data_IF_457448591798
#
_entry.id   IF_457448591798
#
_cell.length_a   1.000
_cell.length_b   1.000
_cell.length_c   1.000
_cell.angle_alpha   90.00
_cell.angle_beta   90.00
_cell.angle_gamma   90.00
#
_symmetry.space_group_name_H-M   'P 1'
#
loop_
_entity.id
_entity.type
_entity.pdbx_description
1 polymer ?
#
# COMPACT_ATOMS: atom_id res chain seq x y z
N UNK A 1 4.19 3.00 -0.76
CA UNK A 1 4.33 3.92 -2.00
C UNK A 1 3.39 5.34 -1.74
N UNK A 2 4.21 6.34 -2.31
CA UNK A 2 4.22 7.69 -2.30
C UNK A 2 2.79 7.80 -2.93
N UNK A 3 2.56 7.72 -3.74
CA UNK A 3 1.09 7.98 -4.79
C UNK A 3 -0.23 8.27 -3.92
N UNK A 4 -0.10 7.22 -2.88
CA UNK A 4 -0.94 7.48 -1.87
C UNK A 4 -0.87 8.14 -0.64
N UNK A 5 -2.06 8.24 0.30
CA UNK A 5 -1.67 8.78 1.22
C UNK A 5 -1.14 7.78 2.24
N UNK A 6 -0.73 8.59 3.57
CA UNK A 6 -0.16 7.73 4.74
C UNK A 6 -1.11 7.09 4.89
N UNK A 7 -0.88 5.75 5.38
CA UNK A 7 -1.66 4.39 5.20
C UNK A 7 -3.12 4.06 5.03
N UNK A 8 -2.98 4.99 3.38
CA UNK A 8 -3.85 4.61 2.40
C UNK A 8 -3.49 3.18 1.98
N UNK A 9 -4.43 2.19 1.40
CA UNK A 9 -4.61 0.87 0.33
C UNK A 9 -5.31 1.05 -0.17
N UNK A 10 -4.37 0.30 -1.61
CA UNK A 10 -5.04 0.33 -2.97
C UNK A 10 -4.65 -1.32 -3.25
N UNK A 11 -6.13 -2.10 -3.57
CA UNK A 11 -5.25 -3.32 -3.57
C UNK A 11 -5.79 -3.67 -5.45
N UNK A 12 -5.14 -4.06 -5.97
CA UNK A 12 -5.10 -4.25 -7.35
C UNK A 12 -4.91 -5.40 -7.41
N UNK A 13 -5.59 -6.30 -9.16
CA UNK A 13 -5.48 -7.16 -9.78
C UNK A 13 -4.04 -7.37 -10.79
N UNK A 14 -3.66 -6.41 -10.75
CA UNK A 14 -2.69 -6.22 -11.94
C UNK A 14 -1.95 -5.16 -12.07
N UNK A 15 -0.66 -5.18 -12.20
CA UNK A 15 -0.18 -3.75 -12.99
C UNK A 15 1.28 -3.65 -12.63
N UNK A 16 1.94 -2.43 -13.26
CA UNK A 16 3.59 -2.61 -13.28
C UNK A 16 4.48 -2.48 -11.83
N UNK A 17 5.43 -2.04 -11.84
CA UNK A 17 6.00 -1.72 -10.63
C UNK A 17 5.98 -0.59 -10.03
N UNK A 18 5.44 0.05 -10.99
CA UNK A 18 5.68 1.82 -10.61
C UNK A 18 7.23 2.37 -10.12
N UNK A 19 8.17 2.15 -10.91
CA UNK A 19 9.01 2.71 -9.89
C UNK A 19 10.05 2.05 -9.01
N UNK A 20 9.08 0.65 -8.62
CA UNK A 20 9.28 0.13 -7.16
C UNK A 20 10.57 -0.78 -7.43
N UNK A 21 11.66 -1.22 -7.50
CA UNK A 21 12.69 -2.18 -7.60
C UNK A 21 12.22 -3.75 -7.16
N UNK A 22 11.68 -3.81 -5.90
CA UNK A 22 11.21 -4.84 -5.47
C UNK A 22 10.25 -5.30 -6.07
N UNK A 23 9.21 -4.59 -6.20
CA UNK A 23 8.09 -4.88 -7.54
C UNK A 23 8.56 -5.81 -8.95
N UNK A 24 9.44 -5.02 -9.58
CA UNK A 24 10.37 -5.28 -10.47
C UNK A 24 10.49 -6.60 -10.92
N UNK A 25 11.14 -6.70 -10.00
CA UNK A 25 12.47 -8.06 -9.48
C UNK A 25 11.42 -9.36 -9.65
N UNK A 26 9.78 -9.29 -8.53
CA UNK A 26 9.03 -10.27 -8.75
C UNK A 26 8.12 -10.49 -10.04
N UNK A 27 8.01 -9.24 -10.67
CA UNK A 27 7.41 -9.19 -12.13
C UNK A 27 7.77 -10.04 -13.52
N UNK A 28 9.61 -10.03 -13.32
CA UNK A 28 10.84 -10.80 -13.96
C UNK A 28 10.37 -11.98 -13.62
N UNK A 29 11.13 -12.00 -12.25
CA UNK A 29 10.93 -13.91 -11.98
C UNK A 29 9.35 -14.47 -12.51
N UNK A 30 8.37 -13.91 -12.32
CA UNK A 30 6.86 -14.76 -12.06
C UNK A 30 6.11 -14.63 -13.59
N UNK A 31 7.23 -13.91 -14.53
CA UNK A 31 7.15 -13.43 -16.06
C UNK A 31 6.17 -12.77 -16.27
N UNK A 32 4.83 -12.00 -15.79
CA UNK A 32 3.73 -11.55 -15.54
C UNK A 32 3.77 -10.50 -14.24
N UNK A 33 3.00 -9.68 -14.55
CA UNK A 33 2.43 -8.51 -13.89
C UNK A 33 0.68 -8.61 -13.00
N UNK A 34 0.48 -10.01 -13.84
CA UNK A 34 -1.06 -10.01 -13.64
C UNK A 34 -1.47 -10.81 -12.52
N UNK A 35 -0.69 -10.57 -11.19
CA UNK A 35 -0.79 -10.82 -10.01
C UNK A 35 -1.50 -9.57 -9.14
N UNK A 36 -2.15 -9.93 -8.08
CA UNK A 36 -3.12 -9.39 -7.09
C UNK A 36 -1.52 -8.67 -6.27
N UNK A 37 -1.94 -7.77 -5.56
CA UNK A 37 -0.86 -6.31 -5.03
C UNK A 37 -2.14 -5.55 -4.12
N UNK A 38 -1.13 -5.29 -2.77
CA UNK A 38 -1.76 -5.15 -1.60
C UNK A 38 -1.02 -3.56 -1.49
N UNK A 39 -1.24 -2.01 -2.30
CA UNK A 39 -0.09 -0.92 -1.95
C UNK A 39 -0.32 -0.31 -1.13
N UNK A 40 0.62 0.28 -0.23
CA UNK A 40 0.55 0.67 1.42
C UNK A 40 1.16 2.00 1.12
N UNK A 41 0.15 3.29 0.97
CA UNK A 41 0.55 4.66 1.32
C UNK A 41 1.57 4.88 2.21
N UNK A 42 2.40 5.79 2.11
CA UNK A 42 3.63 6.32 2.66
C UNK A 42 3.56 7.90 2.76
N UNK A 43 2.90 8.68 1.53
CA UNK A 43 3.15 9.76 1.68
C UNK A 43 4.11 10.05 0.63
N UNK A 44 4.11 11.81 0.38
CA UNK A 44 5.02 12.04 -0.58
C UNK A 44 6.68 12.36 -0.33
N UNK A 45 7.58 11.66 -0.53
CA UNK A 45 8.49 11.69 -0.15
C UNK A 45 8.99 13.71 -0.26
N UNK A 46 10.22 14.01 0.93
CA UNK A 46 10.36 15.61 1.26
C UNK A 46 11.37 15.85 -0.08
N UNK A 47 11.28 17.05 -0.62
CA UNK A 47 12.09 17.88 -1.62
C UNK A 47 13.31 17.44 -1.40
N UNK A 48 14.11 17.00 -2.38
CA UNK A 48 15.68 16.76 -2.09
C UNK A 48 16.18 15.71 -1.60
N UNK A 49 14.94 14.22 -1.54
CA UNK A 49 15.25 13.50 -1.06
C UNK A 49 15.15 12.56 -2.70
N UNK A 50 16.19 11.49 -2.32
CA UNK A 50 16.38 10.45 -3.35
C UNK A 50 15.00 9.03 -2.98
N UNK A 51 14.47 8.84 -3.87
CA UNK A 51 12.79 8.08 -3.79
C UNK A 51 13.68 6.59 -2.97
N UNK A 52 14.64 6.06 -3.15
CA UNK A 52 14.89 4.67 -2.58
C UNK A 52 15.57 5.35 -1.07
N UNK A 53 16.14 6.09 -0.81
CA UNK A 53 16.36 6.46 0.87
C UNK A 53 15.31 7.11 1.68
N UNK A 54 14.13 7.82 0.77
CA UNK A 54 13.19 7.65 1.59
C UNK A 54 12.38 6.87 1.42
N UNK A 55 11.89 5.59 0.86
CA UNK A 55 11.27 4.15 1.18
C UNK A 55 12.07 3.52 2.15
N UNK A 56 13.30 3.47 2.52
CA UNK A 56 14.48 2.84 3.55
C UNK A 56 13.92 3.42 4.52
N UNK A 57 13.50 4.68 4.89
CA UNK A 57 14.27 5.37 5.87
C UNK A 57 12.79 4.70 7.51
N UNK A 58 13.45 5.43 8.19
CA UNK A 58 12.11 5.51 9.36
C UNK A 58 11.07 5.69 9.67
N UNK A 59 10.47 5.48 9.71
CA UNK A 59 8.76 6.79 9.90
C UNK A 59 9.20 7.45 11.46
N UNK A 60 8.58 8.77 11.39
CA UNK A 60 8.52 9.41 12.50
C UNK A 60 7.43 8.49 13.22
N UNK A 61 7.77 9.74 14.92
CA UNK A 61 6.90 9.20 15.91
C UNK A 61 5.48 9.55 15.36
N UNK A 62 5.11 10.28 15.05
CA UNK A 62 3.97 10.63 14.56
C UNK A 62 2.79 9.61 13.27
N UNK A 63 4.13 9.06 12.10
CA UNK A 63 3.59 8.21 11.29
C UNK A 63 3.60 6.71 11.64
N UNK A 64 4.21 6.46 12.93
CA UNK A 64 4.05 4.87 13.07
C UNK A 64 3.03 4.63 13.44
N UNK A 65 2.21 5.22 14.05
CA UNK A 65 0.82 4.59 14.13
C UNK A 65 -0.53 4.53 13.38
N UNK A 66 0.25 5.74 11.98
CA UNK A 66 -0.95 5.21 10.99
C UNK A 66 0.12 4.22 9.99
N UNK A 67 1.14 3.82 10.14
CA UNK A 67 1.66 2.68 9.20
C UNK A 67 1.39 1.69 10.00
N UNK A 68 1.50 1.31 11.47
CA UNK A 68 1.11 0.21 12.35
C UNK A 68 -0.21 -0.01 12.36
N UNK A 69 -1.63 0.90 11.96
CA UNK A 69 -2.76 0.59 11.57
C UNK A 69 -3.29 0.13 9.85
N UNK A 70 -2.11 0.66 9.05
CA UNK A 70 -2.51 0.33 7.75
C UNK A 70 -1.66 -1.11 7.54
N UNK A 71 -0.58 -1.48 7.98
CA UNK A 71 0.03 -2.83 8.08
C UNK A 71 -1.18 -4.16 8.94
N UNK A 72 -2.00 -3.36 9.73
CA UNK A 72 -3.18 -4.60 10.48
C UNK A 72 -3.95 -4.87 9.33
N UNK A 73 -4.74 -3.34 8.65
CA UNK A 73 -5.33 -3.21 7.57
C UNK A 73 -5.01 -4.30 6.32
N UNK A 74 -3.80 -4.04 6.20
CA UNK A 74 -3.36 -4.93 5.02
C UNK A 74 -3.59 -6.43 5.46
N UNK A 75 -3.09 -7.05 6.52
CA UNK A 75 -3.09 -8.44 6.82
C UNK A 75 -4.32 -8.92 7.07
N UNK A 76 -5.88 -7.87 7.21
CA UNK A 76 -7.27 -7.86 7.14
C UNK A 76 -7.58 -8.17 5.58
N UNK A 77 -7.13 -7.19 5.30
CA UNK A 77 -7.29 -7.13 3.52
C UNK A 77 -6.93 -8.83 2.73
N UNK A 78 -5.84 -9.52 3.24
CA UNK A 78 -5.30 -10.34 2.68
C UNK A 78 -6.39 -11.65 3.25
N UNK A 79 -6.91 -11.88 3.90
CA UNK A 79 -7.82 -12.79 4.95
C UNK A 79 -9.16 -12.62 3.89
N UNK A 80 -9.64 -11.00 3.88
CA UNK A 80 -10.95 -10.91 2.82
C UNK A 80 -10.47 -11.19 1.91
N UNK A 81 -9.67 -11.27 1.10
CA UNK A 81 -9.27 -11.79 -0.04
C UNK A 81 -9.65 -12.91 -0.21
N UNK A 82 -8.94 -14.12 0.67
CA UNK A 82 -9.10 -15.40 0.69
C UNK A 82 -10.66 -15.68 0.79
N UNK A 83 -11.01 -15.61 1.96
CA UNK A 83 -12.53 -15.48 2.41
C UNK A 83 -13.65 -14.90 1.61
N UNK A 84 -13.42 -14.15 0.49
CA UNK A 84 -14.53 -13.53 -0.16
C UNK A 84 -14.41 -13.03 -1.06
N UNK A 85 -13.10 -13.20 -1.53
CA UNK A 85 -12.34 -12.46 -3.20
C UNK A 85 -11.81 -11.17 -3.30
N UNK A 86 -10.96 -11.20 -4.30
CA UNK A 86 -10.32 -9.70 -4.46
C UNK A 86 -11.55 -8.26 -4.86
N UNK A 87 -12.23 -8.60 -5.35
CA UNK A 87 -13.82 -8.05 -5.44
C UNK A 87 -14.47 -6.90 -4.17
N UNK A 88 -14.68 -7.77 -3.32
CA UNK A 88 -15.10 -7.22 -1.72
C UNK A 88 -13.98 -6.37 -1.21
N UNK A 89 -12.46 -7.18 -1.05
CA UNK A 89 -11.45 -6.41 -0.56
C UNK A 89 -11.49 -4.90 -0.95
N UNK A 90 -11.06 -5.12 -2.82
CA UNK A 90 -11.46 -3.48 -3.31
C UNK A 90 -12.32 -2.98 -2.51
N UNK A 91 -13.29 -3.46 -3.01
CA UNK A 91 -14.41 -2.20 -2.44
C UNK A 91 -14.31 -1.84 -1.24
N UNK A 92 -14.11 -2.60 -0.13
CA UNK A 92 -13.77 -2.34 1.28
C UNK A 92 -12.78 -1.03 1.27
N UNK A 93 -11.56 -1.41 1.00
CA UNK A 93 -10.36 -0.89 1.34
C UNK A 93 -9.46 -0.15 0.81
N UNK A 94 -10.20 0.08 -0.90
CA UNK A 94 -9.80 1.23 -1.86
C UNK A 94 -10.34 2.89 -1.78
N UNK A 95 -11.50 2.72 -0.87
CA UNK A 95 -11.97 3.88 -0.47
C UNK A 95 -10.87 4.83 0.54
N UNK A 96 -10.95 6.01 0.11
CA UNK A 96 -10.40 6.74 1.25
C UNK A 96 -11.05 6.75 2.57
N UNK A 97 -10.42 6.28 3.32
CA UNK A 97 -10.80 6.20 4.97
C UNK A 97 -11.06 7.31 5.29
N UNK A 98 -12.48 7.99 5.35
CA UNK A 98 -13.03 8.98 6.10
C UNK A 98 -12.75 8.99 7.61
N UNK A 99 -11.87 9.70 8.40
CA UNK A 99 -11.92 9.62 9.48
C UNK A 99 -13.40 10.65 9.46
N UNK A 100 -14.14 9.62 10.72
CA UNK A 100 -15.22 10.57 11.13
C UNK A 100 -14.93 10.69 12.49
N UNK A 101 -15.39 12.69 12.41
CA UNK A 101 -14.89 13.27 13.93
C UNK A 101 -16.14 12.85 14.55
N UNK A 102 -16.01 12.12 15.73
CA UNK A 102 -17.08 11.76 16.50
C UNK A 102 -16.77 12.65 17.41
N UNK A 103 -17.79 13.44 16.93
CA UNK A 103 -18.07 14.65 17.99
C UNK A 103 -19.06 14.06 19.11
#
# INVERSE_FOLDING_TARGET
DINLEPGQLRIRKKGSAGGQKGMKSIIEHLGTDEFARIRIGIGDKPSGWDLADYVLSRFSEEEQPVIRQALKNASDACRLIISSGIDVAMNKYNKKMIVQDND
#
